data_IF_433379922033
#
_entry.id   IF_433379922033
#
_cell.length_a   1.000
_cell.length_b   1.000
_cell.length_c   1.000
_cell.angle_alpha   90.00
_cell.angle_beta   90.00
_cell.angle_gamma   90.00
#
_symmetry.space_group_name_H-M   'P 1'
#
loop_
_entity.id
_entity.type
_entity.pdbx_description
1 polymer ?
#
# COMPACT_ATOMS: atom_id res chain seq x y z
N UNK A 1 -7.42 -11.33 -24.61
CA UNK A 1 -8.30 -12.12 -23.65
C UNK A 1 -8.47 -13.69 -23.74
N UNK A 2 -8.52 -14.18 -24.78
CA UNK A 2 -8.54 -15.94 -24.84
C UNK A 2 -7.59 -16.63 -24.32
N UNK A 3 -6.34 -16.06 -24.95
CA UNK A 3 -4.63 -16.34 -24.16
C UNK A 3 -4.77 -16.01 -22.50
N UNK A 4 -5.18 -14.49 -22.28
CA UNK A 4 -5.01 -14.21 -20.30
C UNK A 4 -5.65 -15.48 -20.12
N UNK A 5 -7.10 -15.19 -20.24
CA UNK A 5 -7.82 -16.70 -19.47
C UNK A 5 -7.42 -18.04 -19.43
N UNK A 6 -6.66 -18.47 -20.41
CA UNK A 6 -5.85 -19.67 -20.71
C UNK A 6 -4.60 -19.74 -19.47
N UNK A 7 -3.58 -18.57 -19.36
CA UNK A 7 -2.45 -18.81 -18.38
C UNK A 7 -3.17 -18.22 -17.41
N UNK A 8 -4.25 -17.47 -16.39
CA UNK A 8 -4.68 -17.57 -15.31
C UNK A 8 -5.20 -18.64 -14.90
N UNK A 9 -5.87 -19.58 -15.67
CA UNK A 9 -6.27 -20.78 -15.15
C UNK A 9 -5.22 -22.02 -15.52
N UNK A 10 -4.26 -22.11 -16.32
CA UNK A 10 -3.25 -22.59 -15.60
C UNK A 10 -2.56 -22.75 -14.60
N UNK A 11 -2.15 -21.24 -14.11
CA UNK A 11 -1.95 -20.72 -13.05
C UNK A 11 -2.50 -21.34 -11.92
N UNK A 12 -3.98 -21.24 -12.01
CA UNK A 12 -4.69 -21.68 -10.86
C UNK A 12 -4.71 -23.32 -10.31
N UNK A 13 -4.68 -23.46 -11.78
CA UNK A 13 -4.81 -25.86 -12.10
C UNK A 13 -3.09 -26.04 -11.39
N UNK A 14 -2.03 -25.20 -11.44
CA UNK A 14 -1.10 -24.93 -10.85
C UNK A 14 -0.76 -25.15 -9.31
N UNK A 15 -1.45 -23.64 -8.91
CA UNK A 15 -1.27 -23.39 -7.25
C UNK A 15 -2.02 -24.48 -6.34
N UNK A 16 -3.67 -24.65 -7.22
CA UNK A 16 -4.13 -25.95 -6.53
C UNK A 16 -3.70 -27.17 -6.69
N UNK A 17 -3.00 -27.84 -7.83
CA UNK A 17 -2.56 -28.71 -7.51
C UNK A 17 -1.61 -29.01 -6.49
N UNK A 18 -0.65 -27.78 -6.62
CA UNK A 18 0.97 -27.87 -5.28
C UNK A 18 0.34 -27.44 -4.59
N UNK A 19 -1.29 -27.26 -3.48
CA UNK A 19 -1.38 -26.42 -2.34
C UNK A 19 -0.68 -27.47 -1.51
N UNK A 20 0.16 -26.85 -0.33
CA UNK A 20 0.75 -27.13 0.65
C UNK A 20 2.26 -27.63 0.64
N UNK A 21 2.64 -27.62 -1.01
CA UNK A 21 3.69 -28.32 -1.01
C UNK A 21 4.80 -27.46 -1.68
N UNK A 22 4.53 -26.02 -2.11
CA UNK A 22 5.03 -24.65 -2.21
C UNK A 22 5.46 -23.91 -0.87
N UNK A 23 5.43 -24.53 0.26
CA UNK A 23 5.58 -23.82 1.58
C UNK A 23 7.16 -23.12 1.12
N UNK A 24 7.99 -24.01 1.26
CA UNK A 24 9.55 -24.00 0.79
C UNK A 24 10.13 -23.09 -0.17
N UNK A 25 9.12 -22.70 -0.88
CA UNK A 25 9.49 -22.16 -2.64
C UNK A 25 8.96 -21.31 -2.08
N UNK A 26 7.83 -20.17 -0.98
CA UNK A 26 7.05 -19.21 -1.20
C UNK A 26 8.26 -18.03 -1.24
N UNK A 27 9.19 -17.79 -0.59
CA UNK A 27 9.64 -16.58 -0.72
C UNK A 27 10.37 -16.56 -2.46
N UNK A 28 10.27 -17.63 -3.15
CA UNK A 28 10.73 -17.30 -4.59
C UNK A 28 9.14 -17.16 -5.19
N UNK A 29 8.20 -17.11 -4.65
CA UNK A 29 7.13 -17.18 -5.51
C UNK A 29 6.93 -15.65 -5.16
N UNK A 30 7.05 -15.05 -3.63
CA UNK A 30 6.83 -13.62 -3.70
C UNK A 30 7.79 -12.78 -4.59
N UNK A 31 9.06 -13.29 -4.45
CA UNK A 31 10.23 -12.53 -5.17
C UNK A 31 9.32 -12.62 -6.47
N UNK A 32 9.25 -13.17 -7.25
CA UNK A 32 9.11 -13.52 -8.44
C UNK A 32 7.37 -12.31 -8.92
N UNK A 33 6.77 -12.80 -7.80
CA UNK A 33 5.55 -11.45 -7.83
C UNK A 33 6.08 -10.47 -7.32
N UNK A 34 7.12 -10.00 -7.17
CA UNK A 34 7.49 -8.53 -6.50
C UNK A 34 8.50 -8.05 -7.94
N UNK A 35 8.91 -8.67 -8.92
CA UNK A 35 9.37 -8.83 -10.21
C UNK A 35 8.57 -8.65 -11.06
N UNK A 36 7.45 -9.01 -11.16
CA UNK A 36 6.13 -9.19 -12.08
C UNK A 36 5.46 -7.76 -12.12
N UNK A 37 5.12 -7.52 -10.52
CA UNK A 37 4.76 -5.85 -10.25
C UNK A 37 5.46 -4.80 -10.67
N UNK A 38 6.96 -5.05 -10.63
CA UNK A 38 7.53 -3.77 -10.68
C UNK A 38 7.62 -3.74 -12.53
N UNK A 39 7.27 -4.78 -13.31
CA UNK A 39 7.29 -4.31 -14.98
C UNK A 39 6.67 -3.02 -15.64
N UNK A 40 5.61 -3.25 -15.06
CA UNK A 40 4.96 -2.17 -15.21
C UNK A 40 5.27 -0.19 -15.18
N UNK A 41 5.77 -0.05 -13.54
CA UNK A 41 6.44 0.94 -13.30
C UNK A 41 8.25 0.78 -13.71
N UNK A 42 8.31 -0.10 -15.08
CA UNK A 42 9.68 -0.24 -15.72
C UNK A 42 9.51 0.19 -17.10
N UNK A 43 8.30 1.01 -17.69
CA UNK A 43 7.79 1.67 -18.91
C UNK A 43 8.72 2.24 -19.07
N UNK A 44 9.55 3.40 -18.18
CA UNK A 44 10.40 4.05 -18.79
C UNK A 44 11.56 3.53 -18.80
N UNK A 45 12.26 1.97 -18.52
CA UNK A 45 13.66 1.88 -19.10
C UNK A 45 13.53 0.74 -20.27
N UNK A 46 11.96 0.18 -20.19
CA UNK A 46 11.47 -0.99 -21.67
C UNK A 46 11.82 -0.34 -22.79
N UNK A 47 13.50 0.50 -23.47
CA UNK A 47 13.71 1.21 -24.71
C UNK A 47 13.78 0.21 -25.80
N UNK A 48 13.43 -1.47 -25.67
CA UNK A 48 14.16 -2.11 -26.59
C UNK A 48 13.06 -2.78 -26.94
N UNK A 49 11.66 -3.08 -26.59
CA UNK A 49 10.23 -3.52 -27.21
C UNK A 49 9.60 -2.63 -28.26
N UNK A 50 9.00 -3.52 -29.09
CA UNK A 50 7.93 -3.01 -30.12
C UNK A 50 7.01 -1.92 -29.54
N UNK A 51 6.59 -0.98 -29.77
CA UNK A 51 5.68 0.14 -28.99
C UNK A 51 4.40 -0.28 -29.22
N UNK A 52 3.92 -1.53 -30.19
CA UNK A 52 2.82 -1.66 -30.47
C UNK A 52 2.10 -3.38 -29.51
N UNK A 53 3.11 -3.58 -29.07
CA UNK A 53 2.82 -4.69 -28.33
C UNK A 53 3.12 -4.74 -26.46
N UNK A 54 3.82 -3.70 -26.38
CA UNK A 54 4.47 -3.59 -25.02
C UNK A 54 3.12 -3.00 -24.25
N UNK A 55 2.46 -2.47 -24.32
CA UNK A 55 0.93 -1.88 -23.29
C UNK A 55 0.27 -3.24 -22.75
N UNK A 56 0.05 -4.07 -24.31
CA UNK A 56 -0.39 -5.09 -23.88
C UNK A 56 0.12 -6.47 -22.88
N UNK A 57 1.24 -6.61 -23.43
CA UNK A 57 2.08 -6.78 -22.90
C UNK A 57 2.18 -6.87 -21.22
N UNK A 58 2.42 -5.61 -21.07
CA UNK A 58 2.56 -5.28 -19.39
C UNK A 58 1.07 -5.26 -18.66
N UNK A 59 -0.17 -5.07 -19.27
CA UNK A 59 -0.91 -5.40 -18.66
C UNK A 59 -1.25 -6.77 -18.76
N UNK A 60 -0.97 -7.99 -19.21
CA UNK A 60 -1.32 -8.90 -19.16
C UNK A 60 -0.17 -9.52 -17.68
N UNK A 61 0.67 -9.50 -17.90
CA UNK A 61 1.87 -9.71 -16.49
C UNK A 61 1.19 -9.08 -15.69
N UNK A 62 1.14 -7.67 -15.20
CA UNK A 62 0.11 -7.26 -14.18
C UNK A 62 -0.96 -7.64 -14.25
N UNK A 63 -2.28 -8.20 -14.94
CA UNK A 63 -3.02 -8.89 -14.27
C UNK A 63 -3.00 -10.16 -13.73
N UNK A 64 -1.67 -10.99 -14.48
CA UNK A 64 -1.03 -12.29 -13.97
C UNK A 64 -0.58 -12.07 -12.53
N UNK A 65 -0.05 -10.98 -11.97
CA UNK A 65 1.22 -10.58 -10.80
C UNK A 65 -0.37 -10.22 -9.85
N UNK A 66 -1.51 -9.53 -9.97
CA UNK A 66 -2.97 -9.39 -9.31
C UNK A 66 -3.48 -10.57 -8.91
N UNK A 67 -3.59 -11.63 -9.92
CA UNK A 67 -4.04 -12.88 -9.81
C UNK A 67 -4.15 -14.03 -8.97
N UNK A 68 -2.29 -13.74 -9.01
CA UNK A 68 -1.73 -14.59 -8.27
C UNK A 68 -1.56 -14.00 -6.50
N UNK A 69 -1.79 -12.75 -6.17
CA UNK A 69 -1.91 -11.91 -5.35
C UNK A 69 -3.42 -12.40 -4.80
N UNK A 70 -4.51 -12.46 -5.71
CA UNK A 70 -5.92 -12.60 -4.80
C UNK A 70 -5.85 -13.96 -4.84
N UNK A 71 -5.33 -14.95 -4.81
CA UNK A 71 -5.65 -16.60 -4.99
C UNK A 71 -4.67 -16.64 -3.75
N UNK A 72 -3.85 -16.05 -3.58
CA UNK A 72 -2.64 -16.52 -2.26
C UNK A 72 -2.78 -15.49 -0.89
N UNK A 73 -3.58 -14.29 -0.86
CA UNK A 73 -3.85 -13.62 0.02
C UNK A 73 -3.70 -14.29 0.97
N UNK A 74 -4.92 -15.05 1.37
CA UNK A 74 -5.31 -15.68 2.46
C UNK A 74 -4.48 -17.16 2.53
N UNK A 75 -3.41 -17.07 2.26
CA UNK A 75 -2.58 -18.07 2.89
C UNK A 75 -1.52 -17.97 3.35
N UNK A 76 -1.30 -18.81 4.58
CA UNK A 76 -0.68 -18.34 5.92
C UNK A 76 1.20 -18.18 5.47
N UNK A 77 1.49 -18.93 4.87
CA UNK A 77 2.54 -19.41 4.37
C UNK A 77 3.08 -18.20 3.62
N UNK A 78 2.35 -17.55 2.54
CA UNK A 78 2.46 -16.52 1.76
C UNK A 78 2.68 -15.21 2.64
N UNK A 79 1.74 -14.93 3.34
CA UNK A 79 1.71 -13.93 4.60
C UNK A 79 3.06 -13.73 4.98
N UNK A 80 3.18 -14.69 6.08
CA UNK A 80 4.99 -15.01 6.67
C UNK A 80 5.73 -14.98 5.30
N UNK A 81 5.81 -15.15 4.00
CA UNK A 81 6.99 -14.94 3.37
C UNK A 81 6.85 -13.37 2.79
N UNK A 82 5.67 -12.92 2.71
CA UNK A 82 5.75 -11.50 2.05
C UNK A 82 6.01 -10.80 3.87
N UNK A 83 5.77 -11.24 4.89
CA UNK A 83 6.07 -9.83 6.09
C UNK A 83 7.33 -9.98 6.34
N UNK A 84 7.77 -11.37 6.38
CA UNK A 84 9.07 -11.77 6.34
C UNK A 84 10.44 -11.27 5.02
N UNK A 85 9.44 -10.81 3.76
CA UNK A 85 10.66 -10.53 2.97
C UNK A 85 11.62 -9.38 2.84
N UNK A 86 12.83 -9.91 2.74
CA UNK A 86 13.98 -9.06 2.81
C UNK A 86 14.30 -8.00 1.49
N UNK A 87 13.90 -6.88 1.26
CA UNK A 87 13.41 -5.72 0.12
C UNK A 87 15.09 -5.77 -0.38
N UNK A 88 15.98 -6.12 -1.23
CA UNK A 88 16.64 -5.22 -1.55
C UNK A 88 16.08 -4.39 -2.47
N UNK A 89 16.85 -2.87 -2.02
CA UNK A 89 16.36 -1.70 -2.61
C UNK A 89 15.88 -1.59 -4.17
N UNK A 90 16.57 -2.55 -5.21
CA UNK A 90 16.72 -2.55 -6.59
C UNK A 90 15.02 -3.04 -6.41
N UNK A 91 14.25 -3.70 -6.13
CA UNK A 91 12.89 -3.90 -5.76
C UNK A 91 11.88 -3.79 -4.87
N UNK A 92 11.93 -2.44 -4.45
CA UNK A 92 11.07 -1.39 -3.49
C UNK A 92 9.97 -0.95 -4.61
N UNK A 93 10.06 -0.17 -5.01
CA UNK A 93 9.02 0.09 -5.99
C UNK A 93 7.90 -1.19 -6.44
N UNK A 94 8.42 -2.53 -7.16
CA UNK A 94 7.38 -3.39 -7.49
C UNK A 94 7.25 -3.81 -5.95
N UNK A 95 7.17 -4.09 -4.73
CA UNK A 95 7.45 -4.64 -3.53
C UNK A 95 6.40 -3.66 -3.04
N UNK A 96 6.49 -2.17 -2.87
CA UNK A 96 5.42 -1.37 -2.93
C UNK A 96 4.03 -1.93 -3.31
N UNK A 97 3.97 -1.71 -4.49
CA UNK A 97 2.90 -2.39 -5.68
C UNK A 97 2.27 -3.93 -5.31
N UNK A 98 2.87 -4.64 -4.70
CA UNK A 98 2.47 -6.03 -4.20
C UNK A 98 1.67 -5.84 -2.65
N UNK A 99 2.48 -4.87 -1.96
CA UNK A 99 1.60 -4.55 -0.57
C UNK A 99 0.72 -3.85 -0.98
N UNK A 100 0.72 -3.12 -1.60
CA UNK A 100 -0.93 -2.29 -1.90
C UNK A 100 -1.56 -2.91 -2.69
N UNK A 101 -1.41 -4.26 -3.46
CA UNK A 101 -2.56 -4.71 -4.35
C UNK A 101 -2.98 -5.72 -3.43
N UNK A 102 -2.00 -6.08 -2.16
CA UNK A 102 -2.73 -7.23 -0.97
C UNK A 102 -3.88 -6.37 -0.23
N UNK A 103 -4.08 -4.96 0.05
CA UNK A 103 -4.49 -4.62 0.37
C UNK A 103 -6.36 -4.78 -0.33
N UNK A 104 -6.27 -4.86 -1.17
CA UNK A 104 -7.35 -5.04 -1.86
C UNK A 104 -8.23 -6.55 -1.79
N UNK A 105 -7.41 -7.48 -1.22
CA UNK A 105 -7.77 -8.70 -1.16
C UNK A 105 -8.09 -9.45 0.60
N UNK A 106 -7.57 -8.41 1.42
CA UNK A 106 -6.95 -9.20 2.54
C UNK A 106 -8.30 -8.77 4.03
N UNK A 107 -9.16 -8.18 3.31
CA UNK A 107 -10.17 -7.88 4.49
C UNK A 107 -11.03 -9.05 4.85
N UNK A 108 -11.04 -10.27 4.13
CA UNK A 108 -11.51 -11.34 5.24
C UNK A 108 -10.30 -12.40 5.87
N UNK A 109 -8.64 -12.08 5.45
CA UNK A 109 -7.61 -12.62 6.47
C UNK A 109 -7.46 -11.11 7.31
N UNK A 110 -7.86 -10.30 7.24
CA UNK A 110 -6.80 -9.08 8.20
C UNK A 110 -5.79 -9.67 9.22
N UNK A 111 -6.68 -10.29 10.16
CA UNK A 111 -5.76 -10.76 11.64
C UNK A 111 -3.94 -11.50 11.21
N UNK A 112 -4.06 -12.34 10.35
CA UNK A 112 -2.46 -12.30 9.50
C UNK A 112 -1.65 -11.05 8.87
N UNK A 113 -2.40 -10.49 8.53
CA UNK A 113 -2.11 -9.38 7.94
C UNK A 113 -1.94 -8.28 8.88
N UNK A 114 -2.65 -8.11 9.71
CA UNK A 114 -2.62 -6.55 10.88
C UNK A 114 -2.35 -6.49 11.95
N UNK A 115 -2.58 -8.40 12.51
CA UNK A 115 -1.69 -8.72 14.18
C UNK A 115 -1.01 -9.79 13.78
N UNK A 116 0.14 -9.96 12.90
CA UNK A 116 0.80 -10.94 12.59
C UNK A 116 1.65 -11.67 14.05
N UNK A 117 2.03 -12.75 14.41
CA UNK A 117 3.21 -13.12 15.19
C UNK A 117 4.04 -12.47 14.73
N UNK A 118 4.76 -11.84 14.13
CA UNK A 118 5.80 -11.19 14.02
C UNK A 118 5.40 -9.76 14.16
N UNK A 119 6.69 -9.01 14.79
CA UNK A 119 6.37 -7.65 15.17
C UNK A 119 6.16 -6.37 14.18
N UNK A 120 6.20 -6.98 12.72
CA UNK A 120 6.14 -6.33 11.60
C UNK A 120 4.52 -6.46 10.25
N UNK A 121 3.50 -5.54 10.96
CA UNK A 121 1.90 -5.21 9.66
C UNK A 121 2.67 -5.21 8.47
N UNK A 122 1.40 -5.21 7.65
CA UNK A 122 1.57 -4.97 6.18
C UNK A 122 1.66 -3.43 6.16
N UNK A 123 0.96 -2.65 7.12
CA UNK A 123 0.90 -0.83 6.95
C UNK A 123 2.04 -0.20 7.62
N UNK A 124 2.59 -0.82 8.27
CA UNK A 124 4.73 -0.75 8.56
C UNK A 124 5.26 -0.80 7.84
N UNK A 125 5.01 -1.83 6.66
CA UNK A 125 5.90 -2.78 5.58
C UNK A 125 5.50 -1.72 4.25
N UNK A 126 4.48 -0.54 4.22
CA UNK A 126 4.31 -0.03 3.29
C UNK A 126 4.84 1.01 3.09
N UNK A 127 4.55 2.09 4.66
CA UNK A 127 5.37 3.03 4.66
C UNK A 127 6.85 2.79 5.04
N UNK A 128 7.67 1.57 5.68
CA UNK A 128 9.23 1.44 5.07
C UNK A 128 9.73 1.19 3.72
N UNK A 129 8.66 1.08 3.00
CA UNK A 129 8.67 0.57 2.02
C UNK A 129 8.78 2.20 1.03
N UNK A 130 8.34 3.08 1.06
CA UNK A 130 7.90 4.10 0.34
C UNK A 130 9.12 4.93 0.55
N UNK A 131 10.17 5.02 2.07
CA UNK A 131 11.43 5.15 1.88
C UNK A 131 12.38 4.93 0.99
N UNK A 132 12.32 3.54 0.76
CA UNK A 132 13.11 3.20 -0.45
C UNK A 132 12.84 3.44 -2.10
N UNK A 133 11.53 4.14 -2.08
CA UNK A 133 11.20 3.91 -3.56
C UNK A 133 10.87 5.73 -4.41
N UNK A 134 12.03 6.63 -3.16
CA UNK A 134 12.15 8.28 -3.82
C UNK A 134 12.17 8.60 -4.95
N UNK A 135 13.04 7.30 -5.98
CA UNK A 135 13.39 7.92 -7.45
C UNK A 135 11.68 7.62 -8.15
N UNK A 136 11.21 6.38 -7.94
CA UNK A 136 10.38 6.24 -8.23
C UNK A 136 8.98 7.07 -7.77
N UNK A 137 8.54 7.93 -6.62
CA UNK A 137 7.90 8.61 -6.07
C UNK A 137 8.30 10.19 -7.03
N UNK A 138 9.36 10.55 -7.58
CA UNK A 138 9.80 11.78 -8.09
C UNK A 138 9.85 11.99 -9.74
N UNK A 139 9.84 10.59 -10.16
CA UNK A 139 10.23 10.39 -11.63
C UNK A 139 8.73 10.35 -12.01
N UNK A 140 8.12 10.63 -13.45
CA UNK A 140 6.61 10.25 -13.95
C UNK A 140 6.31 8.80 -14.33
N UNK A 141 6.51 8.06 -13.59
CA UNK A 141 6.35 6.36 -13.80
C UNK A 141 4.92 6.78 -12.76
N UNK A 142 3.89 6.49 -14.59
CA UNK A 142 2.35 6.13 -14.67
C UNK A 142 2.18 4.56 -14.46
N UNK A 143 0.72 4.58 -13.86
CA UNK A 143 0.17 3.01 -13.73
C UNK A 143 -1.01 3.20 -14.05
N UNK A 144 -1.65 2.63 -14.74
CA UNK A 144 -3.25 2.56 -15.26
C UNK A 144 -3.80 2.12 -14.20
N UNK A 145 -4.67 3.08 -14.00
CA UNK A 145 -5.58 3.11 -13.08
C UNK A 145 -7.15 2.70 -13.47
N UNK A 146 -7.97 2.00 -12.74
CA UNK A 146 -9.35 1.52 -13.51
C UNK A 146 -10.08 2.09 -12.21
N UNK A 147 -10.97 3.00 -11.93
CA UNK A 147 -11.97 2.86 -10.97
C UNK A 147 -13.42 2.19 -10.59
N UNK A 148 -13.55 0.76 -11.82
CA UNK A 148 -14.00 0.19 -11.96
C UNK A 148 -15.94 0.87 -12.35
N UNK A 149 -16.04 2.26 -12.44
CA UNK A 149 -17.35 2.85 -12.52
C UNK A 149 -17.35 3.10 -13.66
N UNK A 150 -17.28 2.23 -14.72
CA UNK A 150 -16.84 2.78 -16.10
C UNK A 150 -16.38 4.33 -16.86
N UNK A 151 -15.65 5.03 -15.82
CA UNK A 151 -14.80 5.76 -16.51
C UNK A 151 -13.69 5.63 -16.90
N UNK A 152 -13.02 5.78 -18.37
CA UNK A 152 -11.80 6.19 -18.82
C UNK A 152 -10.67 5.76 -17.56
N UNK A 153 -9.65 4.23 -17.74
CA UNK A 153 -8.50 4.42 -17.21
C UNK A 153 -7.61 5.91 -16.80
N UNK A 154 -7.24 5.90 -15.99
CA UNK A 154 -6.00 7.21 -15.80
C UNK A 154 -4.69 6.64 -15.47
N UNK A 155 -3.71 7.67 -15.38
CA UNK A 155 -2.50 7.15 -15.33
C UNK A 155 -2.18 7.89 -13.94
N UNK A 156 -1.79 7.27 -13.13
CA UNK A 156 -1.62 7.74 -11.55
C UNK A 156 -0.04 7.34 -11.33
N UNK A 157 0.99 8.31 -10.70
CA UNK A 157 2.09 7.83 -9.82
C UNK A 157 1.96 6.88 -9.02
N UNK A 158 3.02 6.57 -8.56
CA UNK A 158 3.82 5.56 -7.56
C UNK A 158 2.67 5.86 -5.80
N UNK A 159 2.93 7.06 -6.09
CA UNK A 159 2.25 7.87 -4.22
C UNK A 159 0.81 7.78 -4.70
N UNK A 160 0.49 8.69 -5.58
CA UNK A 160 -1.19 8.21 -5.46
C UNK A 160 -1.30 6.75 -5.99
N UNK A 161 -1.07 5.90 -6.37
CA UNK A 161 -1.53 4.33 -6.06
C UNK A 161 -1.71 4.59 -4.86
N UNK A 162 -0.28 4.34 -3.91
CA UNK A 162 -0.65 3.78 -2.44
C UNK A 162 -1.09 4.22 -1.48
N UNK A 163 -1.49 5.91 -1.98
CA UNK A 163 -2.77 6.34 -1.36
C UNK A 163 -4.08 5.87 -1.31
N UNK A 164 -4.23 5.81 -2.89
CA UNK A 164 -5.60 5.22 -3.16
C UNK A 164 -6.25 3.82 -2.30
N UNK A 165 -4.59 3.07 -2.17
CA UNK A 165 -5.22 1.87 -2.49
C UNK A 165 -5.02 1.61 -0.10
N UNK A 166 -4.04 2.27 0.21
CA UNK A 166 -4.04 2.75 1.46
C UNK A 166 -5.85 3.24 1.95
N UNK A 167 -6.33 4.35 1.34
CA UNK A 167 -7.85 4.84 1.91
C UNK A 167 -8.84 4.22 1.54
N UNK A 168 -8.54 3.12 -0.05
CA UNK A 168 -9.78 2.37 -0.08
C UNK A 168 -9.53 1.04 1.16
N UNK A 169 -8.43 0.14 1.36
CA UNK A 169 -7.90 -0.55 2.64
C UNK A 169 -9.02 0.09 3.79
N UNK A 170 -8.47 1.27 3.98
CA UNK A 170 -9.18 1.66 5.68
C UNK A 170 -10.51 1.98 5.34
N UNK A 171 -10.87 2.38 4.59
CA UNK A 171 -12.60 2.40 4.23
C UNK A 171 -13.05 1.29 4.19
N UNK A 172 -12.76 0.14 4.23
CA UNK A 172 -13.23 -1.30 4.38
C UNK A 172 -12.83 -1.81 5.68
N UNK A 173 -11.94 -1.37 6.38
CA UNK A 173 -11.05 -1.60 7.40
C UNK A 173 -12.10 -1.84 8.40
N UNK A 174 -12.23 -3.05 9.03
CA UNK A 174 -12.55 -3.32 10.35
C UNK A 174 -12.47 -2.76 11.91
N UNK A 175 -13.82 -1.62 12.49
CA UNK A 175 -13.48 -1.68 13.57
C UNK A 175 -12.06 -1.91 14.70
N UNK A 176 -12.20 -3.20 14.89
CA UNK A 176 -10.79 -3.44 15.67
C UNK A 176 -9.75 -3.32 15.19
N UNK A 177 -9.77 -3.32 14.20
CA UNK A 177 -7.80 -2.91 13.46
C UNK A 177 -7.75 -1.49 13.41
N UNK A 178 -8.65 -0.42 13.94
CA UNK A 178 -8.56 0.70 13.75
C UNK A 178 -7.05 1.19 14.60
N UNK A 179 -7.08 0.38 16.14
CA UNK A 179 -5.95 0.96 16.71
C UNK A 179 -4.17 0.64 16.68
N UNK A 180 -4.37 -0.52 15.62
CA UNK A 180 -3.42 -0.98 14.62
C UNK A 180 -2.80 0.70 13.47
N UNK A 181 -4.31 0.59 12.77
CA UNK A 181 -3.74 1.68 11.80
C UNK A 181 -3.44 3.16 12.34
N UNK A 182 -4.24 3.13 13.45
CA UNK A 182 -4.36 4.78 14.37
C UNK A 182 -2.71 4.41 14.62
N UNK A 183 -2.02 3.75 15.67
CA UNK A 183 -0.74 3.89 15.83
C UNK A 183 0.44 3.54 14.62
N UNK A 184 -0.23 2.78 13.43
CA UNK A 184 0.98 3.14 12.42
C UNK A 184 1.17 4.73 11.85
N UNK A 185 -0.42 5.62 11.92
CA UNK A 185 -0.21 6.37 11.21
C UNK A 185 0.53 7.49 12.49
N UNK A 186 0.17 7.15 13.60
CA UNK A 186 0.54 7.75 14.02
C UNK A 186 2.39 7.90 14.37
N UNK A 187 3.06 6.84 14.23
CA UNK A 187 4.42 6.82 14.64
C UNK A 187 4.92 7.26 13.25
N UNK A 188 3.78 7.22 11.92
CA UNK A 188 4.49 7.65 10.78
C UNK A 188 4.22 8.98 10.20
N UNK A 189 3.36 9.30 10.96
CA UNK A 189 3.08 11.57 10.85
C UNK A 189 4.49 12.08 11.46
N UNK A 190 4.88 11.29 12.69
CA UNK A 190 6.18 11.56 13.63
C UNK A 190 7.46 11.03 13.24
N UNK A 191 7.48 10.76 11.77
CA UNK A 191 9.19 10.03 11.13
C UNK A 191 9.34 11.41 10.88
N UNK A 192 10.92 11.24 10.83
CA UNK A 192 11.87 12.10 10.22
C UNK A 192 11.49 12.26 8.50
N UNK A 193 11.38 11.23 8.10
CA UNK A 193 10.83 10.93 6.52
C UNK A 193 9.84 12.00 6.24
N UNK A 194 10.16 12.46 4.91
CA UNK A 194 8.95 13.37 4.27
C UNK A 194 7.90 12.45 3.92
N UNK A 195 8.16 11.52 2.92
CA UNK A 195 7.52 10.69 2.42
C UNK A 195 6.98 9.79 3.28
N UNK A 196 7.09 9.36 4.26
CA UNK A 196 6.52 8.58 5.36
C UNK A 196 5.18 9.47 5.89
N UNK A 197 5.76 10.73 6.22
CA UNK A 197 4.64 11.63 7.05
C UNK A 197 3.21 11.80 6.41
N UNK A 198 4.05 12.52 4.77
CA UNK A 198 3.06 12.56 3.92
C UNK A 198 1.87 11.62 3.79
N UNK A 199 2.72 10.40 3.05
CA UNK A 199 1.41 9.45 3.21
C UNK A 199 0.71 9.16 4.47
N UNK A 200 0.87 9.47 5.54
CA UNK A 200 0.50 9.08 6.85
C UNK A 200 -0.63 10.37 6.97
N UNK A 201 -0.25 11.54 6.57
CA UNK A 201 -1.21 12.85 6.56
C UNK A 201 -2.02 12.59 5.88
N UNK A 202 -1.94 12.18 4.36
CA UNK A 202 -3.33 11.74 3.86
C UNK A 202 -3.69 11.05 3.94
N UNK A 203 -3.79 9.82 4.32
CA UNK A 203 -4.40 8.49 5.03
C UNK A 203 -5.22 9.21 6.30
N UNK A 204 -4.59 9.95 7.07
CA UNK A 204 -5.07 10.55 8.32
C UNK A 204 -6.11 11.61 7.82
N UNK A 205 -6.26 12.29 7.28
CA UNK A 205 -7.14 13.37 6.69
C UNK A 205 -8.56 12.19 6.00
N UNK A 206 -8.23 11.17 5.40
CA UNK A 206 -9.11 10.65 4.73
C UNK A 206 -9.91 10.17 5.79
N UNK A 207 -9.53 9.49 7.18
CA UNK A 207 -9.95 8.98 8.09
C UNK A 207 -11.03 9.81 8.68
N UNK A 208 -10.06 11.10 8.97
CA UNK A 208 -10.89 12.22 9.33
C UNK A 208 -12.27 12.66 8.89
N UNK A 209 -11.81 12.81 7.43
CA UNK A 209 -13.13 13.02 6.48
C UNK A 209 -14.27 12.20 6.16
N UNK A 210 -14.07 10.99 6.54
CA UNK A 210 -15.25 9.99 6.50
C UNK A 210 -15.74 9.02 7.78
N UNK A 211 -14.96 9.71 8.78
CA UNK A 211 -15.25 9.02 9.68
C UNK A 211 -15.92 10.40 10.63
N UNK A 212 -16.44 10.16 12.17
CA UNK A 212 -16.95 10.80 12.58
C UNK A 212 -16.61 12.42 13.32
N UNK A 213 -17.60 13.26 13.16
CA UNK A 213 -16.92 14.61 13.80
C UNK A 213 -16.29 14.62 14.97
N UNK A 214 -16.76 13.37 15.99
CA UNK A 214 -15.80 13.68 17.12
C UNK A 214 -14.49 13.12 17.12
N UNK A 215 -14.64 11.77 16.31
CA UNK A 215 -13.21 11.18 15.84
C UNK A 215 -12.31 12.26 15.68
N UNK A 216 -12.33 12.96 14.27
CA UNK A 216 -11.75 13.91 13.77
C UNK A 216 -11.29 15.30 15.29
N UNK A 217 -12.41 15.72 16.02
CA UNK A 217 -11.59 16.50 17.35
C UNK A 217 -10.88 15.86 17.86
N UNK A 218 -11.12 14.37 18.61
CA UNK A 218 -10.12 13.46 19.55
C UNK A 218 -9.01 13.57 18.63
N UNK A 219 -8.88 13.21 17.71
CA UNK A 219 -7.57 13.26 17.03
C UNK A 219 -6.84 14.32 16.96
N UNK A 220 -7.41 16.10 16.41
CA UNK A 220 -6.92 16.78 16.77
C UNK A 220 -5.67 17.30 18.01
N UNK A 221 -6.73 16.59 19.18
CA UNK A 221 -6.80 16.83 20.70
C UNK A 221 -5.22 16.22 20.86
N UNK A 222 -5.33 15.00 20.64
CA UNK A 222 -4.05 14.17 20.49
C UNK A 222 -2.74 14.42 19.82
N UNK A 223 -2.85 14.89 18.83
CA UNK A 223 -1.75 15.43 18.27
C UNK A 223 -1.57 16.63 18.39
N UNK A 224 -2.33 17.98 19.15
CA UNK A 224 -1.85 19.35 19.95
C UNK A 224 -1.13 18.98 21.36
N UNK A 225 -1.38 17.52 22.19
CA UNK A 225 -0.72 17.41 23.18
C UNK A 225 0.20 16.90 23.04
N UNK A 226 0.68 15.83 21.74
CA UNK A 226 2.18 15.20 21.36
C UNK A 226 2.80 15.94 20.41
N UNK A 227 2.90 17.11 19.93
CA UNK A 227 3.28 18.36 19.91
C UNK A 227 3.70 18.89 20.53
N UNK A 228 3.05 19.76 22.04
CA UNK A 228 3.54 20.22 22.92
C UNK A 228 4.55 19.13 23.86
N UNK A 229 4.06 17.82 24.14
CA UNK A 229 5.86 17.39 24.85
C UNK A 229 6.72 16.93 23.84
N UNK A 230 6.70 17.43 22.97
CA UNK A 230 7.90 16.82 21.43
C UNK A 230 8.71 18.26 21.12
N UNK A 231 7.88 19.05 21.46
CA UNK A 231 8.30 20.58 21.06
C UNK A 231 9.78 20.92 20.24
N UNK A 232 10.63 20.76 21.69
CA UNK A 232 11.99 20.52 21.65
C UNK A 232 12.92 19.56 21.17
N UNK A 233 12.71 18.20 20.93
CA UNK A 233 13.25 17.30 20.45
C UNK A 233 13.57 17.21 18.95
N UNK A 234 12.25 17.01 18.28
CA UNK A 234 12.26 16.66 17.19
C UNK A 234 11.35 17.80 15.89
N UNK A 235 11.68 18.20 15.83
CA UNK A 235 12.05 20.02 14.97
C UNK A 235 11.20 19.37 13.29
N UNK A 236 12.21 18.64 12.47
CA UNK A 236 10.82 17.95 11.25
C UNK A 236 9.71 16.84 11.50
N UNK A 237 9.99 16.35 12.67
CA UNK A 237 8.67 15.59 12.95
C UNK A 237 7.22 16.78 13.43
N UNK A 238 7.76 17.63 14.48
CA UNK A 238 6.53 18.35 14.83
C UNK A 238 6.28 19.43 13.87
N UNK A 239 7.30 19.48 12.12
CA UNK A 239 6.60 20.49 11.44
C UNK A 239 5.47 19.50 10.47
N UNK A 240 5.51 18.12 10.73
CA UNK A 240 4.86 17.12 9.50
C UNK A 240 3.47 17.35 10.56
N UNK A 241 3.40 17.38 11.75
CA UNK A 241 2.47 17.07 12.67
C UNK A 241 1.62 18.24 12.67
N UNK A 242 2.37 19.62 12.38
CA UNK A 242 1.70 21.16 12.16
C UNK A 242 1.41 20.84 11.19
N UNK A 243 1.73 20.61 10.39
CA UNK A 243 0.99 20.66 8.65
C UNK A 243 -0.60 19.70 9.00
N UNK A 244 -0.64 18.66 9.19
CA UNK A 244 -1.32 17.58 9.47
C UNK A 244 -2.47 18.81 10.25
N UNK A 245 -2.18 18.78 11.38
CA UNK A 245 -3.45 19.36 12.44
C UNK A 245 -3.71 21.12 11.39
N UNK A 246 -3.10 21.24 10.58
CA UNK A 246 -3.88 22.61 9.63
C UNK A 246 -4.59 21.57 8.89
N UNK A 247 -4.78 20.98 8.63
CA UNK A 247 -5.62 20.08 7.12
C UNK A 247 -6.37 19.62 8.13
N UNK A 248 -6.54 18.79 8.94
CA UNK A 248 -7.47 18.79 9.92
C UNK A 248 -8.80 19.37 10.75
N UNK A 249 -7.87 20.83 11.23
CA UNK A 249 -8.69 22.06 11.45
C UNK A 249 -9.99 22.18 10.50
N UNK A 250 -9.58 22.11 9.06
CA UNK A 250 -10.62 22.60 8.26
C UNK A 250 -11.69 21.60 7.94
N UNK A 251 -11.59 20.10 8.61
CA UNK A 251 -12.56 19.22 8.60
C UNK A 251 -13.14 19.28 9.96
N UNK A 252 -12.89 19.50 11.06
CA UNK A 252 -13.91 19.74 12.11
C UNK A 252 -15.07 20.32 11.86
N UNK A 253 -16.09 19.83 12.86
CA UNK A 253 -17.35 20.86 13.00
C UNK A 253 -17.01 21.71 13.69
N UNK A 254 -18.13 23.05 12.83
CA UNK A 254 -17.58 24.60 13.58
C UNK A 254 -18.01 24.15 15.09
N UNK A 255 -18.58 24.02 16.31
CA UNK A 255 -18.99 23.46 17.63
C UNK A 255 -17.60 22.97 18.05
N UNK A 256 -16.60 21.87 17.03
CA UNK A 256 -15.63 22.20 17.92
C UNK A 256 -14.01 23.01 17.63
N UNK A 257 -14.83 23.79 16.69
CA UNK A 257 -13.41 25.10 16.23
C UNK A 257 -13.18 25.99 17.75
#
# INVERSE_FOLDING_TARGET
MKAVAFHLRLLDSILSRYEGYYSSSMKSIVKMIVILSRIPALEVYAASLVASHRGSLMLHVWIAAEHLVAVLAANADFCAAVLGFDVCENFSSGYLLLLTTILDHIVNASDMWLQPSSQTNILDLIFSCIDKCIVELQCPVFLEYSTGDGRAPRNVGLYENACIHMCRFVATLPARYFPTLERTLLTNVFSESHWRAFLAADVWCFVARYGSPQLCYDHVQLLVRLVKLTASKHVTANAHVKQLLARLFDFMADEHK
#
